data_IF_092959915603
#
_entry.id   IF_092959915603
#
_cell.length_a   1.000
_cell.length_b   1.000
_cell.length_c   1.000
_cell.angle_alpha   90.00
_cell.angle_beta   90.00
_cell.angle_gamma   90.00
#
_symmetry.space_group_name_H-M   'P 1'
#
loop_
_entity.id
_entity.type
_entity.pdbx_description
1 polymer ?
#
# COMPACT_ATOMS: atom_id res chain seq x y z
N UNK A 1 -6.34 28.82 18.91
CA UNK A 1 -6.17 28.91 17.73
C UNK A 1 -4.78 28.51 17.02
N UNK A 2 -4.86 26.86 16.91
CA UNK A 2 -3.71 26.45 16.67
C UNK A 2 -4.11 25.20 15.32
N UNK A 3 -5.29 25.34 14.96
CA UNK A 3 -5.57 24.67 14.10
C UNK A 3 -5.74 24.61 12.52
N UNK A 4 -5.59 25.93 12.14
CA UNK A 4 -5.25 26.50 10.80
C UNK A 4 -3.98 25.83 10.31
N UNK A 5 -3.39 25.94 11.03
CA UNK A 5 -1.72 25.66 10.32
C UNK A 5 -1.36 24.17 10.02
N UNK A 6 -1.60 23.21 10.64
CA UNK A 6 -1.49 21.82 10.68
C UNK A 6 -2.15 21.63 9.27
N UNK A 7 -3.40 21.87 8.78
CA UNK A 7 -3.99 21.41 7.44
C UNK A 7 -3.03 22.18 6.43
N UNK A 8 -2.62 23.11 6.71
CA UNK A 8 -2.24 24.39 5.57
C UNK A 8 -0.62 23.17 5.27
N UNK A 9 -0.10 23.49 6.07
CA UNK A 9 1.50 22.11 6.44
C UNK A 9 1.40 20.83 5.54
N UNK A 10 0.46 20.14 5.65
CA UNK A 10 0.28 19.15 4.56
C UNK A 10 0.26 19.21 3.62
N UNK A 11 -0.90 20.06 3.10
CA UNK A 11 -1.27 20.44 1.63
C UNK A 11 0.04 20.81 0.87
N UNK A 12 0.91 21.72 1.79
CA UNK A 12 2.03 21.84 0.78
C UNK A 12 3.30 20.57 0.68
N UNK A 13 2.93 19.46 1.92
CA UNK A 13 4.05 18.51 1.62
C UNK A 13 3.37 17.61 0.54
N UNK A 14 2.45 17.53 0.15
CA UNK A 14 1.49 16.82 -0.57
C UNK A 14 2.27 17.48 -2.05
N UNK A 15 2.26 18.67 -2.09
CA UNK A 15 2.73 19.78 -3.62
C UNK A 15 3.97 19.41 -4.10
N UNK A 16 4.75 19.26 -2.37
CA UNK A 16 6.45 19.34 -2.85
C UNK A 16 6.59 18.17 -3.49
N UNK A 17 5.75 16.75 -2.64
CA UNK A 17 6.03 15.42 -3.22
C UNK A 17 5.55 14.56 -4.64
N UNK A 18 4.50 15.50 -5.20
CA UNK A 18 4.10 15.55 -6.64
C UNK A 18 5.03 16.13 -7.41
N UNK A 19 5.78 17.31 -7.36
CA UNK A 19 6.80 18.19 -7.86
C UNK A 19 8.16 17.45 -7.40
N UNK A 20 8.47 16.65 -6.60
CA UNK A 20 9.77 15.93 -6.66
C UNK A 20 9.26 14.63 -7.31
N UNK A 21 8.68 14.25 -7.40
CA UNK A 21 8.14 13.32 -8.52
C UNK A 21 8.40 13.27 -10.19
N UNK A 22 7.86 14.20 -10.23
CA UNK A 22 7.50 15.00 -11.77
C UNK A 22 8.74 15.13 -11.74
N UNK A 23 9.99 15.54 -11.26
CA UNK A 23 11.70 15.84 -11.43
C UNK A 23 12.23 14.86 -11.99
N UNK A 24 11.95 13.86 -11.22
CA UNK A 24 12.50 12.23 -10.93
C UNK A 24 11.91 11.98 -12.86
N UNK A 25 11.31 12.39 -13.73
CA UNK A 25 10.62 12.12 -14.67
C UNK A 25 11.39 12.79 -16.16
N UNK A 26 11.62 14.04 -15.59
CA UNK A 26 12.43 14.96 -16.75
C UNK A 26 13.92 14.47 -16.86
N UNK A 27 14.08 13.91 -16.35
CA UNK A 27 15.75 13.56 -16.24
C UNK A 27 16.19 13.00 -17.77
N UNK A 28 15.26 12.23 -18.04
CA UNK A 28 15.81 11.46 -19.71
C UNK A 28 15.66 11.80 -20.85
N UNK A 29 15.90 13.10 -21.04
CA UNK A 29 15.92 13.66 -22.57
C UNK A 29 16.62 14.72 -22.64
N UNK A 30 17.57 14.61 -22.56
CA UNK A 30 18.87 15.61 -23.58
C UNK A 30 19.81 14.67 -24.11
N UNK A 31 19.19 13.87 -25.40
CA UNK A 31 19.97 13.54 -26.89
C UNK A 31 20.25 14.45 -26.81
N UNK A 32 22.13 14.77 -26.93
CA UNK A 32 22.90 15.67 -27.93
C UNK A 32 23.24 14.87 -29.48
N UNK A 33 21.85 15.08 -30.47
CA UNK A 33 22.62 15.14 -31.67
C UNK A 33 23.41 15.90 -31.86
N UNK A 34 25.56 15.71 -31.28
CA UNK A 34 26.11 16.29 -31.94
C UNK A 34 26.51 15.37 -33.45
N UNK A 35 26.08 15.92 -34.71
CA UNK A 35 27.00 16.09 -35.92
C UNK A 35 28.33 15.99 -36.04
N UNK A 36 29.04 14.72 -36.09
CA UNK A 36 30.35 14.93 -35.72
C UNK A 36 30.62 13.83 -37.19
N UNK A 37 31.68 14.84 -38.02
CA UNK A 37 32.11 14.56 -38.51
C UNK A 37 32.71 12.72 -38.67
N UNK A 38 32.21 12.16 -40.06
CA UNK A 38 33.27 10.63 -40.32
C UNK A 38 34.23 10.54 -40.40
N UNK A 39 34.79 10.56 -39.25
CA UNK A 39 36.16 10.49 -38.24
C UNK A 39 36.38 8.78 -37.82
N UNK A 40 36.23 7.91 -38.29
CA UNK A 40 37.20 6.78 -37.50
C UNK A 40 37.11 7.02 -36.28
N UNK A 41 36.34 6.30 -35.57
CA UNK A 41 35.61 5.73 -34.07
C UNK A 41 35.98 4.72 -33.72
N UNK A 42 37.21 4.48 -32.78
CA UNK A 42 37.84 2.91 -32.65
C UNK A 42 36.92 2.34 -31.27
N UNK A 43 35.76 3.45 -31.10
CA UNK A 43 34.77 2.58 -29.85
C UNK A 43 33.23 2.60 -30.45
N UNK A 44 33.17 2.61 -31.53
CA UNK A 44 31.48 2.54 -32.19
C UNK A 44 31.66 1.13 -31.91
N UNK A 45 31.97 0.20 -31.84
CA UNK A 45 32.25 -1.47 -31.54
C UNK A 45 31.66 -1.18 -30.36
N UNK A 46 31.71 -0.37 -29.41
CA UNK A 46 31.74 -0.63 -27.89
C UNK A 46 30.08 -0.66 -27.84
N UNK A 47 29.47 0.19 -28.88
CA UNK A 47 28.10 0.85 -28.98
C UNK A 47 26.77 -0.36 -29.37
N UNK A 48 27.52 -0.94 -30.71
CA UNK A 48 27.01 -2.21 -30.88
C UNK A 48 27.00 -3.58 -29.95
N UNK A 49 28.11 -3.39 -29.22
CA UNK A 49 27.82 -4.34 -28.14
C UNK A 49 27.37 -3.97 -26.92
N UNK A 50 26.83 -3.09 -26.36
CA UNK A 50 26.23 -2.64 -25.33
C UNK A 50 24.57 -2.49 -25.40
N UNK A 51 24.40 -2.35 -26.79
CA UNK A 51 23.10 -2.55 -27.71
C UNK A 51 22.70 -4.06 -27.92
N UNK A 52 23.43 -4.93 -28.37
CA UNK A 52 22.71 -6.09 -28.24
C UNK A 52 23.02 -7.14 -27.11
N UNK A 53 23.84 -5.92 -26.44
CA UNK A 53 23.65 -6.91 -24.68
C UNK A 53 22.20 -6.48 -23.85
N UNK A 54 21.44 -5.41 -24.45
CA UNK A 54 20.41 -4.85 -23.81
C UNK A 54 18.84 -5.56 -24.79
N UNK A 55 19.42 -5.61 -25.71
CA UNK A 55 18.45 -6.66 -26.91
C UNK A 55 18.51 -7.69 -26.48
N UNK A 56 19.49 -8.65 -26.21
CA UNK A 56 19.47 -9.71 -25.71
C UNK A 56 19.10 -9.94 -24.34
N UNK A 57 19.45 -8.99 -23.01
CA UNK A 57 18.70 -9.23 -21.65
C UNK A 57 16.86 -8.97 -22.02
N UNK A 58 16.66 -8.14 -22.74
CA UNK A 58 15.34 -7.82 -23.51
C UNK A 58 14.73 -9.50 -24.00
N UNK A 59 15.39 -10.35 -24.92
CA UNK A 59 15.12 -11.49 -25.70
C UNK A 59 14.82 -12.34 -24.02
N UNK A 60 16.20 -12.34 -23.61
CA UNK A 60 16.08 -13.40 -22.37
C UNK A 60 14.66 -13.46 -21.51
N UNK A 61 14.54 -12.01 -21.21
CA UNK A 61 13.76 -11.53 -19.85
C UNK A 61 12.74 -12.05 -20.29
N UNK A 62 11.99 -11.87 -21.62
CA UNK A 62 10.82 -12.37 -22.35
C UNK A 62 10.49 -13.80 -22.70
N UNK A 63 11.78 -14.14 -22.98
CA UNK A 63 11.92 -16.21 -22.66
C UNK A 63 12.12 -16.88 -22.21
N UNK A 64 12.65 -16.59 -21.01
CA UNK A 64 12.72 -16.71 -19.64
C UNK A 64 12.59 -16.41 -18.58
N UNK A 65 12.22 -15.06 -18.95
CA UNK A 65 11.76 -13.91 -17.77
C UNK A 65 10.23 -14.69 -16.66
N UNK A 66 10.09 -13.09 -15.73
CA UNK A 66 8.98 -12.92 -14.98
C UNK A 66 8.06 -12.33 -15.51
N UNK A 67 7.17 -12.24 -16.51
CA UNK A 67 6.45 -11.42 -17.53
C UNK A 67 5.09 -11.36 -16.53
N UNK A 68 4.39 -12.67 -15.63
CA UNK A 68 3.56 -12.40 -15.32
C UNK A 68 3.27 -12.97 -13.83
N UNK A 69 3.01 -12.40 -12.70
CA UNK A 69 3.66 -13.60 -11.14
C UNK A 69 1.81 -13.09 -10.88
N UNK A 70 1.96 -14.65 -9.83
CA UNK A 70 0.52 -14.54 -9.55
C UNK A 70 0.76 -15.38 -8.39
N UNK A 71 0.49 -14.45 -7.02
CA UNK A 71 0.99 -14.76 -5.50
C UNK A 71 -0.20 -14.60 -4.83
N UNK A 72 0.11 -15.69 -3.88
CA UNK A 72 -1.19 -15.84 -2.47
C UNK A 72 -0.34 -14.50 -1.22
N UNK A 73 -0.74 -13.99 -0.98
CA UNK A 73 -0.62 -13.48 0.37
C UNK A 73 -0.98 -13.67 1.65
N UNK A 74 -0.21 -13.72 2.90
CA UNK A 74 -0.62 -13.45 4.18
C UNK A 74 0.16 -12.95 5.38
N UNK A 75 -0.71 -12.11 5.47
CA UNK A 75 0.65 -11.33 6.24
C UNK A 75 -0.41 -10.94 8.11
N UNK A 76 -0.04 -10.41 8.73
CA UNK A 76 -0.36 -9.68 10.30
C UNK A 76 -0.47 -8.18 10.05
N UNK A 77 -1.93 -7.63 10.02
CA UNK A 77 -2.08 -6.24 10.07
C UNK A 77 -2.39 -5.51 11.56
N UNK A 78 -1.77 -4.62 11.58
CA UNK A 78 -1.91 -3.64 12.82
C UNK A 78 -2.13 -2.01 12.45
N UNK A 79 -2.66 -1.48 13.77
CA UNK A 79 -3.21 -0.42 13.48
C UNK A 79 -2.58 0.80 14.03
N UNK A 80 -2.49 2.45 13.82
CA UNK A 80 -2.20 3.06 14.47
C UNK A 80 -3.60 3.93 15.23
N UNK A 81 -3.01 5.38 15.89
CA UNK A 81 -4.08 6.57 16.16
C UNK A 81 -5.09 5.72 17.07
N UNK A 82 -6.29 6.07 16.73
CA UNK A 82 -7.10 5.73 17.01
C UNK A 82 -7.81 4.32 16.94
N UNK A 83 -7.55 3.47 16.16
CA UNK A 83 -7.54 2.37 15.42
C UNK A 83 -6.86 1.57 16.72
N UNK A 84 -5.57 1.89 16.42
CA UNK A 84 -4.50 0.79 17.67
C UNK A 84 -5.53 0.68 19.46
N UNK A 85 -6.69 2.00 19.59
CA UNK A 85 -6.86 1.57 21.10
C UNK A 85 -8.74 0.97 20.83
N UNK A 86 -8.96 0.86 19.54
CA UNK A 86 -10.14 0.21 19.52
C UNK A 86 -10.16 -1.12 18.52
N UNK A 87 -9.18 -1.29 17.66
CA UNK A 87 -8.91 -2.05 16.89
C UNK A 87 -7.84 -3.10 17.38
N UNK A 88 -8.19 -4.83 17.43
CA UNK A 88 -7.26 -5.58 17.40
C UNK A 88 -6.08 -5.86 16.36
N UNK A 89 -5.34 -6.23 16.21
CA UNK A 89 -4.53 -6.68 14.98
C UNK A 89 -4.69 -7.96 14.76
N UNK A 90 -4.67 -8.20 13.19
CA UNK A 90 -5.53 -9.69 12.83
C UNK A 90 -4.60 -9.80 11.39
N UNK A 91 -4.51 -11.38 11.28
CA UNK A 91 -4.08 -12.09 10.14
C UNK A 91 -5.01 -11.58 9.10
N UNK A 92 -4.01 -11.39 7.99
CA UNK A 92 -4.78 -10.74 6.55
C UNK A 92 -4.64 -11.79 5.54
N UNK A 93 -5.52 -11.94 4.65
CA UNK A 93 -4.98 -12.75 3.28
C UNK A 93 -5.38 -12.40 2.36
N UNK A 94 -4.72 -12.82 1.18
CA UNK A 94 -5.17 -11.77 -0.35
C UNK A 94 -4.35 -12.43 -1.21
N UNK A 95 -4.58 -11.75 -2.36
CA UNK A 95 -4.24 -12.47 -4.07
C UNK A 95 -3.29 -11.24 -4.40
N UNK A 96 -2.15 -11.30 -4.96
CA UNK A 96 -1.64 -10.46 -5.83
C UNK A 96 -1.62 -10.89 -7.60
N UNK A 97 -1.95 -9.95 -8.46
CA UNK A 97 -0.96 -10.17 -9.82
C UNK A 97 0.39 -9.31 -9.80
N UNK A 98 1.13 -8.91 -10.38
CA UNK A 98 1.80 -8.61 -10.76
C UNK A 98 2.50 -8.48 -12.46
N UNK A 99 2.27 -7.55 -13.34
CA UNK A 99 2.96 -7.82 -14.16
C UNK A 99 4.26 -6.37 -14.58
N UNK A 100 5.45 -7.72 -15.07
CA UNK A 100 6.79 -7.21 -15.40
C UNK A 100 6.88 -6.25 -16.48
N UNK A 101 7.59 -5.21 -16.30
CA UNK A 101 7.89 -4.01 -18.06
C UNK A 101 9.44 -4.12 -18.48
N UNK A 102 10.10 -4.51 -17.45
CA UNK A 102 11.23 -4.76 -17.88
C UNK A 102 11.73 -5.97 -15.92
N UNK A 103 13.05 -5.73 -15.79
CA UNK A 103 13.66 -6.31 -14.32
C UNK A 103 13.51 -5.93 -13.21
N UNK A 104 13.43 -4.59 -13.62
CA UNK A 104 13.34 -3.40 -11.94
C UNK A 104 11.78 -2.88 -12.38
N UNK A 105 10.99 -2.76 -13.32
CA UNK A 105 9.91 -2.48 -12.57
C UNK A 105 8.20 -3.38 -12.78
N UNK A 106 7.59 -3.37 -12.22
CA UNK A 106 6.30 -3.82 -12.19
C UNK A 106 5.16 -3.05 -11.84
N UNK A 107 4.11 -3.76 -12.11
CA UNK A 107 2.65 -2.87 -12.04
C UNK A 107 1.97 -4.02 -11.39
N UNK A 108 1.08 -4.00 -10.07
CA UNK A 108 0.83 -5.06 -9.20
C UNK A 108 -0.38 -4.33 -8.63
N UNK A 109 -1.58 -5.81 -8.93
CA UNK A 109 -2.67 -5.50 -8.03
C UNK A 109 -2.93 -6.56 -7.39
N UNK A 110 -3.48 -6.11 -5.96
CA UNK A 110 -3.75 -6.61 -4.87
C UNK A 110 -5.04 -6.95 -3.86
N UNK A 111 -5.40 -7.98 -3.78
CA UNK A 111 -7.04 -8.01 -2.79
C UNK A 111 -6.22 -8.34 -1.15
N UNK A 112 -6.91 -8.03 -0.50
CA UNK A 112 -6.52 -8.38 0.74
C UNK A 112 -7.57 -8.30 1.61
N UNK A 113 -7.93 -9.25 2.57
CA UNK A 113 -8.94 -9.29 3.66
C UNK A 113 -8.41 -9.56 4.52
N UNK A 114 -8.60 -8.76 6.05
CA UNK A 114 -8.31 -9.15 7.46
C UNK A 114 -9.99 -8.63 7.94
N UNK A 115 -9.87 -9.44 9.30
CA UNK A 115 -11.11 -9.33 10.23
C UNK A 115 -10.55 -9.06 11.52
N UNK A 116 -10.82 -8.18 12.02
CA UNK A 116 -10.42 -7.87 13.40
C UNK A 116 -11.14 -7.08 14.78
N UNK A 117 -10.88 -7.79 15.80
CA UNK A 117 -11.91 -7.45 16.38
C UNK A 117 -11.99 -5.89 17.02
N UNK A 118 -13.36 -5.46 17.52
CA UNK A 118 -13.55 -4.01 17.44
C UNK A 118 -14.26 -4.01 19.03
N UNK A 119 -13.52 -2.57 19.75
CA UNK A 119 -14.22 -2.74 21.09
C UNK A 119 -14.34 -0.77 21.23
N UNK A 120 -15.18 -0.02 21.39
CA UNK A 120 -14.93 1.12 21.29
C UNK A 120 -16.69 1.40 22.52
N UNK A 121 -16.91 2.77 23.18
CA UNK A 121 -17.94 3.21 23.60
C UNK A 121 -18.68 4.82 23.53
N UNK A 122 -19.56 4.83 23.43
CA UNK A 122 -20.27 5.94 23.33
C UNK A 122 -20.90 6.76 24.37
N UNK A 123 -21.02 8.16 24.67
CA UNK A 123 -21.11 8.63 25.87
C UNK A 123 -22.75 9.52 25.48
N UNK A 124 -22.92 9.88 26.59
CA UNK A 124 -24.20 10.47 26.77
C UNK A 124 -23.63 12.15 26.53
N UNK A 125 -22.83 12.41 26.57
CA UNK A 125 -22.13 13.95 26.74
C UNK A 125 -20.82 13.66 25.74
N UNK A 126 -20.75 15.28 25.47
CA UNK A 126 -19.47 15.66 24.53
C UNK A 126 -18.20 15.53 25.24
N UNK A 127 -18.12 15.79 26.49
CA UNK A 127 -17.26 15.69 27.88
C UNK A 127 -16.95 14.69 28.03
N UNK A 128 -17.13 13.19 27.79
CA UNK A 128 -16.96 12.01 27.83
C UNK A 128 -17.43 11.24 29.37
N UNK A 129 -17.84 12.01 29.96
CA UNK A 129 -18.55 11.86 31.74
C UNK A 129 -19.07 10.89 31.92
N UNK A 130 -19.67 10.22 31.42
CA UNK A 130 -21.18 9.37 31.28
C UNK A 130 -21.16 8.83 30.14
N UNK A 131 -20.87 6.79 29.94
CA UNK A 131 -21.05 5.88 29.24
C UNK A 131 -22.13 5.44 28.88
N UNK A 132 -22.64 5.99 27.42
CA UNK A 132 -24.00 5.68 27.36
C UNK A 132 -23.86 3.90 26.59
N UNK A 133 -22.79 3.75 26.04
CA UNK A 133 -23.05 2.12 25.95
C UNK A 133 -21.83 1.87 25.38
N UNK A 134 -21.56 0.04 25.30
CA UNK A 134 -20.23 -0.73 25.16
C UNK A 134 -20.45 -1.48 23.68
N UNK A 135 -19.64 -0.81 22.82
CA UNK A 135 -20.11 -2.01 21.48
C UNK A 135 -18.67 -2.83 21.37
N UNK A 136 -18.85 -4.32 20.93
CA UNK A 136 -18.15 -5.03 20.88
C UNK A 136 -18.44 -5.89 19.73
N UNK A 137 -17.32 -6.02 18.48
CA UNK A 137 -17.46 -7.20 17.48
C UNK A 137 -16.43 -7.31 16.28
N UNK A 138 -16.78 -7.42 15.56
CA UNK A 138 -15.67 -7.61 14.34
C UNK A 138 -16.05 -6.58 13.38
N UNK A 139 -14.63 -6.01 12.69
CA UNK A 139 -14.83 -5.14 11.55
C UNK A 139 -14.03 -6.06 10.45
N UNK A 140 -14.48 -5.86 9.64
CA UNK A 140 -13.64 -6.71 8.11
C UNK A 140 -13.62 -5.26 6.95
N UNK A 141 -11.67 -5.18 7.12
CA UNK A 141 -11.23 -4.57 5.84
C UNK A 141 -10.81 -4.83 4.96
N UNK A 142 -11.17 -4.98 3.88
CA UNK A 142 -11.14 -5.50 2.35
C UNK A 142 -9.76 -4.14 1.59
N UNK A 143 -8.83 -4.57 1.34
CA UNK A 143 -8.16 -3.67 0.42
C UNK A 143 -8.10 -4.01 -1.00
N UNK A 144 -7.95 -3.24 -1.91
CA UNK A 144 -7.66 -3.29 -3.17
C UNK A 144 -7.21 -2.45 -3.94
N UNK A 145 -6.05 -2.58 -4.26
CA UNK A 145 -4.61 -2.08 -4.45
C UNK A 145 -4.21 -1.86 -5.94
N UNK A 146 -3.88 -1.05 -6.57
CA UNK A 146 -2.95 -0.57 -7.60
C UNK A 146 -1.50 -0.45 -7.49
N UNK A 147 -0.19 -0.87 -7.80
CA UNK A 147 1.08 -0.62 -7.01
C UNK A 147 2.16 -0.53 -8.40
N UNK A 148 2.96 0.31 -8.07
CA UNK A 148 4.28 0.25 -8.93
C UNK A 148 5.42 -0.64 -7.93
N UNK A 149 6.00 -1.93 -8.36
CA UNK A 149 7.11 -2.40 -7.95
C UNK A 149 8.30 -1.51 -8.48
N UNK A 150 9.13 -1.01 -7.52
CA UNK A 150 10.85 -1.03 -8.19
C UNK A 150 11.59 -1.90 -7.55
N UNK A 151 12.49 -2.84 -8.43
CA UNK A 151 12.99 -4.05 -7.99
C UNK A 151 14.61 -3.14 -7.91
N UNK A 152 15.80 -2.83 -6.78
CA UNK A 152 17.19 -3.05 -6.86
C UNK A 152 17.56 -3.38 -7.76
N UNK A 153 18.68 -2.98 -8.74
CA UNK A 153 19.55 -3.47 -9.36
C UNK A 153 20.95 -4.25 -8.25
N UNK A 154 20.82 -5.28 -7.98
CA UNK A 154 21.83 -6.20 -7.16
C UNK A 154 23.58 -7.09 -8.01
N UNK A 155 23.17 -6.68 -8.89
CA UNK A 155 24.20 -7.19 -10.07
C UNK A 155 25.61 -7.06 -9.15
N UNK A 156 26.38 -6.08 -8.92
CA UNK A 156 27.11 -5.52 -8.36
C UNK A 156 27.53 -5.35 -6.88
N UNK A 157 26.38 -6.19 -5.90
CA UNK A 157 26.55 -5.94 -4.64
C UNK A 157 27.14 -7.89 -4.46
N UNK A 158 27.09 -8.25 -2.95
CA UNK A 158 27.45 -9.28 -2.72
C UNK A 158 26.28 -10.24 -2.98
N UNK A 159 26.90 -11.90 -3.32
CA UNK A 159 25.36 -12.57 -4.26
C UNK A 159 24.63 -12.81 -2.91
N UNK A 160 24.90 -13.22 -1.44
CA UNK A 160 23.63 -13.10 -1.20
C UNK A 160 22.41 -11.89 -0.84
N UNK A 161 22.47 -10.78 -1.24
CA UNK A 161 22.08 -9.81 -1.24
C UNK A 161 21.55 -9.71 -3.25
N UNK A 162 22.13 -10.09 -3.87
CA UNK A 162 21.66 -10.65 -5.54
C UNK A 162 20.41 -11.11 -5.21
N UNK A 163 20.93 -12.36 -4.59
CA UNK A 163 19.47 -13.77 -4.82
C UNK A 163 18.29 -12.77 -4.01
N UNK A 164 17.91 -11.85 -3.08
CA UNK A 164 17.26 -11.58 -2.39
C UNK A 164 16.36 -10.55 -2.87
N UNK A 165 16.50 -10.00 -4.00
CA UNK A 165 15.45 -9.27 -4.66
C UNK A 165 14.65 -8.12 -4.38
N UNK A 166 15.50 -6.87 -3.51
CA UNK A 166 15.02 -6.23 -2.61
C UNK A 166 13.98 -5.18 -3.88
N UNK A 167 13.07 -4.93 -2.97
CA UNK A 167 12.46 -3.57 -3.51
C UNK A 167 11.62 -2.80 -2.80
N UNK A 168 11.18 -1.76 -3.83
CA UNK A 168 10.35 -0.56 -3.59
C UNK A 168 8.68 -1.00 -3.57
N UNK A 169 8.02 -0.32 -3.04
CA UNK A 169 6.41 -0.42 -3.69
C UNK A 169 5.84 0.94 -3.25
N UNK A 170 5.02 1.61 -4.33
CA UNK A 170 3.96 2.46 -3.89
C UNK A 170 2.66 2.09 -4.42
N UNK A 171 1.89 3.28 -3.71
CA UNK A 171 0.31 2.25 -4.48
C UNK A 171 -0.73 3.18 -3.79
N UNK A 172 -1.76 2.65 -4.82
CA UNK A 172 -3.08 3.55 -4.11
C UNK A 172 -4.22 2.78 -4.23
N UNK A 173 -4.93 2.64 -3.17
CA UNK A 173 -6.09 1.69 -2.94
C UNK A 173 -7.36 1.57 -2.70
N UNK A 174 -8.07 1.18 -2.82
CA UNK A 174 -9.54 1.44 -2.09
C UNK A 174 -10.05 0.68 -1.01
N UNK A 175 -10.50 1.15 0.04
CA UNK A 175 -10.43 0.53 1.21
C UNK A 175 -11.93 0.01 1.62
N UNK A 176 -12.50 -0.84 1.99
CA UNK A 176 -13.66 -1.09 2.61
C UNK A 176 -13.53 -1.81 3.62
N UNK A 177 -14.60 -1.06 4.65
CA UNK A 177 -14.42 -1.40 6.20
C UNK A 177 -16.24 -1.38 6.31
N UNK A 178 -16.13 -2.73 7.16
CA UNK A 178 -17.31 -3.41 7.57
C UNK A 178 -17.76 -3.54 8.85
N UNK A 179 -18.63 -3.25 9.64
CA UNK A 179 -18.88 -3.56 11.21
C UNK A 179 -19.43 -4.88 10.86
N UNK A 180 -19.39 -5.60 11.98
CA UNK A 180 -20.11 -6.69 12.68
C UNK A 180 -20.51 -6.63 13.99
N UNK A 181 -21.09 -5.80 14.65
CA UNK A 181 -21.00 -5.88 15.98
C UNK A 181 -22.59 -6.44 16.68
N UNK A 182 -21.83 -6.35 18.07
CA UNK A 182 -23.07 -7.92 18.99
C UNK A 182 -24.14 -6.52 19.35
N UNK A 183 -24.30 -5.52 19.49
CA UNK A 183 -25.71 -4.75 18.99
C UNK A 183 -26.26 -3.76 17.93
N UNK A 184 -27.08 -3.93 17.54
CA UNK A 184 -27.64 -3.57 15.83
C UNK A 184 -27.23 -1.95 15.93
N UNK A 185 -26.24 -1.67 15.12
CA UNK A 185 -25.73 -0.27 15.08
C UNK A 185 -25.65 -0.06 13.53
N UNK A 186 -26.19 1.14 13.16
CA UNK A 186 -26.56 1.54 11.29
C UNK A 186 -25.36 2.05 10.94
N UNK A 187 -24.10 1.38 11.06
CA UNK A 187 -22.99 2.19 10.74
C UNK A 187 -22.87 1.66 9.09
N UNK A 188 -22.71 2.97 8.43
CA UNK A 188 -22.59 2.71 6.94
C UNK A 188 -21.54 1.79 6.31
N UNK A 189 -21.32 1.02 5.33
CA UNK A 189 -19.79 0.88 4.96
C UNK A 189 -18.89 1.73 3.97
N UNK A 190 -17.29 2.09 5.32
CA UNK A 190 -16.57 3.27 4.40
C UNK A 190 -16.13 2.42 3.21
N UNK A 191 -15.72 3.13 2.58
CA UNK A 191 -15.06 3.33 0.57
C UNK A 191 -14.58 4.15 0.78
N UNK A 192 -12.93 4.61 1.65
CA UNK A 192 -12.08 5.82 1.44
C UNK A 192 -11.03 5.19 0.22
N UNK A 193 -10.45 6.19 -0.73
CA UNK A 193 -8.96 6.33 -1.28
C UNK A 193 -8.23 6.09 0.22
N UNK A 194 -6.87 5.41 0.09
CA UNK A 194 -5.72 5.66 0.52
C UNK A 194 -4.59 5.62 -0.44
N UNK A 195 -3.66 6.02 0.04
CA UNK A 195 -2.16 5.50 0.00
C UNK A 195 -1.18 4.77 0.77
N UNK A 196 -0.51 3.82 -0.10
CA UNK A 196 0.43 3.04 0.61
C UNK A 196 1.81 2.86 0.01
N UNK A 197 2.74 2.88 0.79
CA UNK A 197 4.32 2.58 0.60
C UNK A 197 5.03 1.59 1.27
N UNK A 198 5.36 0.61 0.56
CA UNK A 198 6.46 -0.87 1.48
C UNK A 198 7.30 -0.94 0.84
N UNK A 199 8.27 -1.70 1.78
CA UNK A 199 9.82 -2.32 1.08
C UNK A 199 9.39 -3.93 1.49
N UNK A 200 10.08 -4.62 0.29
CA UNK A 200 10.22 -6.00 0.58
C UNK A 200 11.33 -6.85 -0.22
N UNK A 201 11.53 -8.12 0.27
CA UNK A 201 12.24 -8.89 -0.16
C UNK A 201 11.57 -10.10 -1.38
N UNK A 202 12.18 -10.13 -2.39
CA UNK A 202 11.67 -11.74 -3.12
C UNK A 202 12.87 -12.40 -3.34
N UNK A 203 12.97 -13.93 -2.65
CA UNK A 203 13.52 -15.32 -3.05
C UNK A 203 12.96 -15.79 -3.82
N UNK A 204 13.68 -16.04 -4.98
CA UNK A 204 13.33 -16.99 -6.11
C UNK A 204 13.52 -18.31 -5.83
N UNK A 205 12.72 -19.23 -5.69
CA UNK A 205 12.35 -20.65 -5.67
C UNK A 205 12.70 -21.44 -6.39
N UNK A 206 12.08 -22.61 -6.75
CA UNK A 206 12.47 -23.62 -8.13
C UNK A 206 12.72 -23.01 -9.27
N UNK A 207 13.86 -22.61 -9.48
CA UNK A 207 14.53 -22.38 -10.73
C UNK A 207 13.81 -21.12 -11.32
N UNK A 208 13.58 -20.51 -10.32
CA UNK A 208 12.69 -18.83 -10.49
C UNK A 208 11.29 -19.01 -11.30
N UNK A 209 10.82 -20.56 -11.03
CA UNK A 209 9.62 -20.38 -11.54
C UNK A 209 8.72 -20.20 -10.31
N UNK A 210 8.83 -19.98 -8.93
CA UNK A 210 8.34 -19.51 -7.83
C UNK A 210 9.12 -18.67 -7.04
N UNK A 211 8.64 -17.93 -6.28
CA UNK A 211 9.36 -17.19 -4.85
C UNK A 211 8.92 -17.23 -3.63
N UNK A 212 9.61 -16.41 -2.47
CA UNK A 212 8.95 -16.32 -1.53
C UNK A 212 9.50 -15.08 -1.42
N UNK A 213 8.17 -14.14 -0.37
CA UNK A 213 8.46 -12.75 -0.47
C UNK A 213 8.29 -12.94 1.16
N UNK A 214 8.24 -11.44 1.56
CA UNK A 214 8.56 -11.13 2.27
C UNK A 214 8.32 -9.33 2.43
N UNK A 215 7.39 -8.69 2.86
CA UNK A 215 7.07 -7.02 2.69
C UNK A 215 6.70 -6.31 4.34
N UNK A 216 6.84 -5.41 4.07
CA UNK A 216 6.44 -4.45 5.32
C UNK A 216 5.78 -3.25 4.76
N UNK A 217 4.36 -2.95 4.79
CA UNK A 217 3.70 -2.20 4.63
C UNK A 217 2.73 -1.22 5.09
N UNK A 218 3.31 0.66 4.80
CA UNK A 218 2.47 1.39 5.79
C UNK A 218 1.36 1.67 4.66
N UNK A 219 -0.12 1.82 4.96
CA UNK A 219 -1.26 2.54 4.81
C UNK A 219 -1.71 3.84 5.45
N UNK A 220 -1.69 4.66 4.65
CA UNK A 220 -2.08 5.81 4.90
C UNK A 220 -3.75 6.16 4.65
N UNK A 221 -4.62 5.80 5.36
CA UNK A 221 -6.24 5.75 4.78
C UNK A 221 -6.91 7.12 5.99
N UNK A 222 -7.70 7.65 5.07
CA UNK A 222 -8.49 8.83 6.03
C UNK A 222 -9.94 8.33 5.60
N UNK A 223 -10.69 7.70 6.55
CA UNK A 223 -11.70 7.27 6.42
C UNK A 223 -12.95 8.49 6.55
N UNK A 224 -13.52 9.18 5.73
CA UNK A 224 -14.73 10.21 5.83
C UNK A 224 -15.83 9.73 6.04
N UNK A 225 -15.84 8.82 6.74
CA UNK A 225 -17.21 8.49 7.10
C UNK A 225 -17.96 9.49 8.53
N UNK A 226 -19.16 9.31 8.72
CA UNK A 226 -19.98 10.44 10.43
C UNK A 226 -19.27 9.74 11.28
N UNK A 227 -19.20 8.45 11.03
CA UNK A 227 -18.66 7.20 12.26
C UNK A 227 -17.37 7.51 13.13
N UNK A 228 -16.59 8.14 12.66
CA UNK A 228 -15.22 9.06 13.10
C UNK A 228 -14.80 9.05 14.52
N UNK A 229 -15.65 10.02 15.02
CA UNK A 229 -16.67 11.15 16.22
C UNK A 229 -17.84 9.95 17.10
N UNK A 230 -18.75 9.99 16.48
CA UNK A 230 -19.78 9.95 17.02
C UNK A 230 -20.69 8.64 16.10
N UNK A 231 -21.95 7.97 16.80
CA UNK A 231 -22.58 7.43 15.80
C UNK A 231 -23.89 7.77 16.44
N UNK A 232 -24.94 7.03 15.41
CA UNK A 232 -26.26 7.42 15.93
C UNK A 232 -26.87 6.50 16.56
N UNK A 233 -27.30 6.43 18.49
CA UNK A 233 -28.45 5.68 18.92
C UNK A 233 -29.72 6.09 18.84
N UNK A 234 -30.57 4.60 19.21
CA UNK A 234 -31.74 4.82 19.33
C UNK A 234 -31.62 4.66 21.00
N UNK A 235 -32.70 6.26 21.40
CA UNK A 235 -32.59 6.40 22.69
C UNK A 235 -33.91 6.81 23.29
N UNK A 236 -34.57 5.65 24.63
CA UNK A 236 -35.67 5.77 25.20
C UNK A 236 -35.84 7.18 25.70
N UNK A 237 -37.44 7.44 24.84
CA UNK A 237 -37.48 9.05 25.10
C UNK A 237 -37.27 10.05 24.09
N UNK A 238 -36.78 10.09 23.63
CA UNK A 238 -36.40 10.54 22.10
C UNK A 238 -36.84 10.17 21.20
N UNK A 239 -37.80 10.81 19.99
CA UNK A 239 -38.98 10.63 19.25
C UNK A 239 -37.91 10.36 17.66
N UNK A 240 -36.66 10.92 18.12
CA UNK A 240 -35.17 10.82 16.97
C UNK A 240 -33.93 10.66 17.38
N UNK A 241 -33.43 9.65 16.62
CA UNK A 241 -31.90 9.30 17.04
C UNK A 241 -30.52 10.19 17.49
N UNK A 242 -30.15 9.70 18.45
CA UNK A 242 -29.46 11.24 18.89
C UNK A 242 -27.96 10.52 18.26
N UNK A 243 -27.23 11.41 18.24
CA UNK A 243 -25.35 10.96 17.74
C UNK A 243 -24.76 11.35 19.18
N UNK A 244 -24.38 10.24 19.82
CA UNK A 244 -23.61 9.69 20.85
C UNK A 244 -21.97 9.97 20.73
N UNK A 245 -21.48 10.76 21.16
CA UNK A 245 -19.49 10.56 20.51
C UNK A 245 -19.38 9.63 21.25
N UNK A 246 -18.12 9.38 20.13
CA UNK A 246 -17.42 7.80 20.22
C UNK A 246 -16.11 8.20 20.89
N UNK A 247 -15.59 6.97 21.82
CA UNK A 247 -14.29 6.95 22.45
C UNK A 247 -13.67 5.38 22.22
N UNK A 248 -12.44 5.46 21.63
CA UNK A 248 -11.60 6.68 20.85
C UNK A 248 -11.84 6.91 19.70
N UNK A 249 -11.45 7.33 18.89
CA UNK A 249 -12.01 7.90 17.52
C UNK A 249 -11.46 6.68 16.60
N UNK A 250 -12.73 6.31 15.75
CA UNK A 250 -12.80 5.11 14.56
C UNK A 250 -11.85 5.53 13.24
N UNK A 251 -10.69 6.17 13.79
CA UNK A 251 -9.67 6.93 12.72
C UNK A 251 -8.23 6.38 12.59
N UNK A 252 -7.61 6.18 11.63
CA UNK A 252 -5.85 5.58 12.14
C UNK A 252 -5.48 5.47 11.09
N UNK A 253 -4.16 5.35 10.73
CA UNK A 253 -3.52 4.31 9.75
C UNK A 253 -3.00 2.81 10.06
N UNK A 254 -2.88 1.88 8.44
CA UNK A 254 -2.59 0.46 8.78
C UNK A 254 -0.80 0.66 8.72
N UNK A 255 -0.67 -0.59 9.54
CA UNK A 255 0.66 -1.27 8.91
C UNK A 255 0.35 -2.81 8.68
N UNK A 256 0.84 -3.60 8.00
CA UNK A 256 1.01 -4.79 7.74
C UNK A 256 2.58 -5.81 7.45
N UNK A 257 2.80 -6.53 7.63
CA UNK A 257 3.74 -7.41 7.51
C UNK A 257 3.31 -8.76 6.76
N UNK A 258 3.73 -8.75 5.45
CA UNK A 258 3.15 -9.61 5.17
C UNK A 258 4.16 -10.83 4.04
N UNK A 259 3.97 -11.81 4.16
CA UNK A 259 4.64 -12.63 3.10
C UNK A 259 3.58 -13.08 1.96
N UNK A 260 4.24 -13.79 1.16
CA UNK A 260 3.83 -14.09 -0.15
C UNK A 260 4.60 -15.49 -1.05
N UNK A 261 3.72 -16.18 -1.52
CA UNK A 261 4.43 -17.47 -2.21
C UNK A 261 3.57 -17.02 -3.81
N UNK A 262 4.78 -16.80 -4.20
CA UNK A 262 3.76 -16.68 -6.31
C UNK A 262 4.31 -17.84 -6.91
N UNK A 263 3.95 -18.04 -7.91
CA UNK A 263 4.43 -18.49 -9.45
C UNK A 263 4.74 -17.17 -10.75
N UNK A 264 5.06 -17.70 -11.19
CA UNK A 264 6.00 -16.68 -12.19
C UNK A 264 5.81 -18.01 -13.67
N UNK A 265 5.09 -16.91 -14.50
CA UNK A 265 4.47 -17.39 -15.68
C UNK A 265 5.03 -16.74 -17.31
#
# INVERSE_FOLDING_TARGET
MPYHIKVKMKRYFSLIAITLLISLFHQQSFGQTTDIDEGFDPFSDYNEIEQSAEEEADINFFKNGRFLTVGLLMGYRGFTDGFSQSYTSATSFGVQFSYFFDLQLALSLSYSIADSGVEFYSYNDSNYTSISERYTGTVNIQTFDLNAKYYFNTENVTKGLAELNPYLLIGVGQFQRTYNLSKSLNLEPDRPIGFKGAAGIEIPIMRHRAYFGLQATYHMVQFPDENNDRIEEEKTGFPEPVFSPVKPRLNGDMYEIQTSIGFNF
#
